data_IF_850483593886
#
_entry.id   IF_850483593886
#
_cell.length_a   1.000
_cell.length_b   1.000
_cell.length_c   1.000
_cell.angle_alpha   90.00
_cell.angle_beta   90.00
_cell.angle_gamma   90.00
#
_symmetry.space_group_name_H-M   'P 1'
#
loop_
_entity.id
_entity.type
_entity.pdbx_description
1 polymer ?
#
# COMPACT_ATOMS: atom_id res chain seq x y z
N UNK A 1 10.90 -25.27 0.29
CA UNK A 1 10.42 -24.61 1.64
C UNK A 1 11.58 -25.35 2.73
N UNK A 2 13.21 -25.05 3.08
CA UNK A 2 13.91 -25.76 3.25
C UNK A 2 14.46 -24.97 4.83
N UNK A 3 14.58 -25.50 5.68
CA UNK A 3 15.32 -24.61 7.08
C UNK A 3 16.73 -25.73 7.18
N UNK A 4 18.08 -24.14 7.36
CA UNK A 4 18.98 -24.92 7.73
C UNK A 4 19.43 -24.48 9.21
N UNK A 5 20.51 -24.79 10.17
CA UNK A 5 20.94 -24.59 10.94
C UNK A 5 22.44 -24.31 10.83
N UNK A 6 22.79 -23.01 10.51
CA UNK A 6 24.05 -22.30 10.67
C UNK A 6 24.86 -21.89 11.53
N UNK A 7 26.03 -22.42 12.13
CA UNK A 7 26.65 -22.01 13.30
C UNK A 7 27.75 -20.86 12.67
N UNK A 8 28.08 -19.81 14.23
CA UNK A 8 28.83 -19.22 13.67
C UNK A 8 29.83 -18.97 14.87
N UNK A 9 31.00 -18.37 14.41
CA UNK A 9 32.11 -18.28 14.86
C UNK A 9 31.93 -17.59 16.40
N UNK A 10 31.21 -16.67 16.63
CA UNK A 10 30.26 -16.22 17.88
C UNK A 10 30.65 -17.46 18.53
N UNK A 11 29.99 -18.60 18.77
CA UNK A 11 29.16 -19.62 19.50
C UNK A 11 27.86 -19.31 19.08
N UNK A 12 26.69 -18.92 18.20
CA UNK A 12 25.29 -18.78 18.08
C UNK A 12 25.03 -19.15 16.72
N UNK A 13 23.75 -19.48 16.83
CA UNK A 13 23.45 -20.41 15.81
C UNK A 13 22.16 -19.71 15.24
N UNK A 14 22.40 -19.77 13.61
CA UNK A 14 21.36 -18.86 12.84
C UNK A 14 20.44 -20.16 12.17
N UNK A 15 18.74 -19.68 12.13
CA UNK A 15 18.33 -20.78 11.07
C UNK A 15 17.70 -20.32 10.29
N UNK A 16 18.85 -20.78 8.94
CA UNK A 16 18.12 -19.99 7.59
C UNK A 16 17.13 -20.76 6.96
N UNK A 17 16.16 -19.73 6.66
CA UNK A 17 14.74 -20.49 5.89
C UNK A 17 15.07 -19.79 4.56
N UNK A 18 15.11 -21.13 3.70
CA UNK A 18 15.19 -20.93 2.27
C UNK A 18 13.59 -20.89 1.70
N UNK A 19 12.82 -19.99 1.11
CA UNK A 19 11.79 -19.88 0.01
C UNK A 19 11.86 -20.15 -1.06
N UNK A 20 11.30 -20.89 -1.99
CA UNK A 20 10.76 -20.61 -3.32
C UNK A 20 10.49 -19.48 -3.30
N UNK A 21 10.74 -18.50 -4.18
CA UNK A 21 9.62 -17.50 -4.50
C UNK A 21 9.60 -17.40 -5.94
N UNK A 22 8.58 -17.27 -7.12
CA UNK A 22 8.36 -16.78 -7.99
C UNK A 22 8.33 -15.56 -8.31
N UNK A 23 9.32 -15.72 -9.36
CA UNK A 23 9.98 -13.55 -9.66
C UNK A 23 9.34 -13.44 -11.02
N UNK A 24 8.44 -14.35 -11.76
CA UNK A 24 7.90 -13.76 -13.28
C UNK A 24 7.13 -15.19 -13.81
N UNK A 25 6.43 -14.77 -14.53
CA UNK A 25 6.14 -15.83 -15.78
C UNK A 25 6.47 -15.17 -17.25
N UNK A 26 7.52 -16.08 -17.64
CA UNK A 26 7.72 -14.90 -19.18
C UNK A 26 7.14 -16.33 -20.09
N UNK A 27 6.20 -15.46 -20.98
CA UNK A 27 5.85 -16.44 -22.20
C UNK A 27 7.17 -16.63 -23.26
N UNK A 28 8.15 -15.71 -23.05
CA UNK A 28 9.82 -16.28 -23.92
C UNK A 28 10.31 -16.84 -23.22
N UNK A 29 11.30 -18.04 -24.33
CA UNK A 29 12.82 -18.72 -23.18
C UNK A 29 13.27 -17.71 -23.12
N UNK A 30 13.79 -17.06 -24.00
CA UNK A 30 15.05 -15.60 -24.12
C UNK A 30 15.30 -14.74 -23.22
N UNK A 31 13.46 -14.24 -23.01
CA UNK A 31 13.66 -13.35 -21.90
C UNK A 31 14.18 -13.86 -20.26
N UNK A 32 13.29 -15.12 -20.08
CA UNK A 32 13.53 -15.52 -19.15
C UNK A 32 14.49 -15.82 -18.76
N UNK A 33 15.59 -16.44 -19.82
CA UNK A 33 17.13 -17.00 -19.74
C UNK A 33 17.90 -15.21 -19.62
N UNK A 34 17.65 -14.26 -20.28
CA UNK A 34 18.19 -13.12 -19.61
C UNK A 34 18.17 -12.67 -18.02
N UNK A 35 16.79 -12.64 -17.48
CA UNK A 35 16.34 -12.40 -16.11
C UNK A 35 17.50 -13.13 -15.37
N UNK A 36 17.25 -14.65 -15.96
CA UNK A 36 18.04 -15.97 -14.76
C UNK A 36 19.61 -15.47 -14.62
N UNK A 37 20.31 -14.90 -15.63
CA UNK A 37 21.90 -14.42 -15.91
C UNK A 37 21.71 -13.28 -15.32
N UNK A 38 21.06 -12.15 -15.35
CA UNK A 38 20.96 -11.32 -14.23
C UNK A 38 20.93 -11.52 -12.78
N UNK A 39 20.02 -12.09 -12.57
CA UNK A 39 19.76 -12.59 -11.60
C UNK A 39 20.92 -13.41 -10.65
N UNK A 40 21.81 -14.48 -10.94
CA UNK A 40 22.59 -14.60 -11.03
C UNK A 40 23.71 -14.13 -10.95
N UNK A 41 24.45 -12.97 -11.52
CA UNK A 41 25.50 -12.37 -11.63
C UNK A 41 25.39 -11.06 -10.39
N UNK A 42 24.29 -10.86 -9.92
CA UNK A 42 23.59 -10.20 -8.81
C UNK A 42 23.83 -10.74 -7.52
N UNK A 43 24.57 -11.80 -7.47
CA UNK A 43 25.40 -11.94 -5.91
C UNK A 43 25.78 -11.08 -5.54
N UNK A 44 25.54 -9.95 -5.27
CA UNK A 44 25.79 -8.68 -3.94
C UNK A 44 26.85 -9.31 -3.16
N UNK A 45 28.12 -9.26 -3.15
CA UNK A 45 28.90 -9.58 -2.09
C UNK A 45 28.19 -8.74 -1.00
N UNK A 46 27.05 -8.66 -0.10
CA UNK A 46 26.99 -8.23 0.86
C UNK A 46 28.25 -8.49 1.73
N UNK A 47 29.07 -6.75 2.10
CA UNK A 47 30.34 -6.62 2.88
C UNK A 47 30.09 -7.47 4.02
N UNK A 48 30.90 -8.57 4.48
CA UNK A 48 30.66 -9.37 5.70
C UNK A 48 30.30 -8.52 6.59
N UNK A 49 29.19 -7.97 7.41
CA UNK A 49 29.01 -7.39 8.46
C UNK A 49 29.85 -7.38 8.91
N UNK A 50 30.62 -6.52 9.36
CA UNK A 50 31.91 -5.98 10.30
C UNK A 50 31.14 -5.90 11.76
N UNK A 51 31.73 -6.52 12.64
CA UNK A 51 30.51 -6.93 14.18
C UNK A 51 30.80 -5.32 14.67
N UNK A 52 29.46 -4.41 14.45
CA UNK A 52 30.08 -3.04 14.81
C UNK A 52 30.59 -3.59 16.76
N UNK A 53 31.65 -2.95 17.00
CA UNK A 53 31.76 -3.19 18.23
C UNK A 53 31.67 -2.18 19.07
N UNK A 54 30.84 -2.35 19.97
CA UNK A 54 30.86 -1.38 21.61
C UNK A 54 31.18 -0.06 21.33
N UNK A 55 33.00 0.27 20.96
CA UNK A 55 33.40 0.98 20.62
C UNK A 55 33.24 2.01 19.78
N UNK A 56 32.64 1.48 18.81
CA UNK A 56 32.28 2.13 17.10
C UNK A 56 31.23 2.89 17.62
N UNK A 57 30.40 1.96 17.76
CA UNK A 57 28.98 2.54 18.03
C UNK A 57 29.24 3.98 19.28
N UNK A 58 29.77 3.98 20.24
CA UNK A 58 30.45 4.71 20.82
C UNK A 58 31.09 5.93 20.53
N UNK A 59 31.67 6.10 19.06
CA UNK A 59 32.60 6.89 18.40
C UNK A 59 31.02 7.53 17.37
N UNK A 60 30.43 7.02 16.38
CA UNK A 60 29.36 7.47 16.17
C UNK A 60 27.98 7.76 16.92
N UNK A 61 28.12 7.55 18.08
CA UNK A 61 27.27 8.28 19.10
C UNK A 61 27.70 9.61 19.30
N UNK A 62 28.85 9.54 19.60
CA UNK A 62 30.16 11.25 19.55
C UNK A 62 29.54 12.23 18.19
N UNK A 63 30.00 11.64 17.36
CA UNK A 63 30.07 12.15 15.79
C UNK A 63 28.58 12.61 15.64
N UNK A 64 27.11 11.96 15.95
CA UNK A 64 26.12 12.49 15.75
C UNK A 64 25.76 13.49 17.18
N UNK A 65 26.62 13.46 18.10
CA UNK A 65 26.00 14.35 18.84
C UNK A 65 26.97 15.88 18.53
N UNK A 66 28.35 15.78 17.95
CA UNK A 66 28.82 16.68 17.54
C UNK A 66 28.29 17.38 15.89
N UNK A 67 27.46 17.01 15.11
CA UNK A 67 26.44 17.37 14.52
C UNK A 67 25.59 18.03 14.87
N UNK A 68 25.04 17.40 15.97
CA UNK A 68 24.02 17.94 16.52
C UNK A 68 24.00 19.55 17.02
N UNK A 69 25.15 19.48 17.75
CA UNK A 69 25.91 20.68 19.09
C UNK A 69 26.23 21.71 17.65
N UNK A 70 26.85 21.74 16.50
CA UNK A 70 27.38 22.72 15.20
C UNK A 70 25.98 22.57 14.52
N UNK A 71 25.39 22.30 14.66
CA UNK A 71 23.72 22.92 14.06
C UNK A 71 23.16 23.56 14.91
N UNK A 72 23.56 23.60 16.00
CA UNK A 72 22.18 24.30 17.11
C UNK A 72 22.88 25.89 17.65
N UNK A 73 24.33 26.27 17.30
CA UNK A 73 25.18 26.87 16.81
C UNK A 73 25.11 28.57 15.71
N UNK A 74 24.20 27.74 14.88
CA UNK A 74 23.16 28.74 13.81
C UNK A 74 22.30 28.98 13.85
N UNK A 75 21.41 29.49 15.27
CA UNK A 75 20.10 29.84 15.40
C UNK A 75 20.12 31.31 15.06
N UNK A 76 19.61 31.23 13.82
CA UNK A 76 19.41 32.54 13.11
C UNK A 76 18.04 32.89 13.94
N UNK A 77 17.83 34.10 14.10
CA UNK A 77 16.59 34.22 14.59
C UNK A 77 15.65 35.02 13.86
N UNK A 78 14.53 33.80 13.35
CA UNK A 78 13.41 33.36 13.08
C UNK A 78 12.89 34.86 13.65
N UNK A 79 12.81 36.17 13.47
CA UNK A 79 11.65 37.03 14.01
C UNK A 79 10.34 37.08 12.71
N UNK A 80 9.64 36.32 13.91
CA UNK A 80 8.08 36.26 12.93
C UNK A 80 7.54 37.96 12.98
N UNK A 81 7.94 37.89 11.43
CA UNK A 81 7.46 39.52 11.18
C UNK A 81 6.09 39.13 10.04
N UNK A 82 5.36 39.16 10.38
CA UNK A 82 4.07 39.17 9.14
C UNK A 82 4.27 39.93 8.18
N UNK A 83 4.36 39.39 6.89
CA UNK A 83 4.32 40.28 5.79
C UNK A 83 3.27 40.93 5.29
N UNK A 84 3.49 42.25 4.87
CA UNK A 84 2.88 43.58 4.54
C UNK A 84 2.57 42.97 3.25
N UNK A 85 0.90 43.48 3.26
CA UNK A 85 0.14 42.81 1.96
C UNK A 85 0.69 43.74 0.66
N UNK A 86 0.91 43.24 -0.54
CA UNK A 86 1.63 43.24 -1.54
C UNK A 86 0.25 43.42 -2.13
N UNK A 87 0.01 45.28 -2.68
CA UNK A 87 -1.40 45.34 -3.70
C UNK A 87 -0.90 44.55 -4.86
N UNK A 88 -1.55 43.58 -5.14
CA UNK A 88 -2.41 42.82 -6.42
C UNK A 88 -2.79 44.25 -7.26
N UNK A 89 -2.68 44.19 -8.46
CA UNK A 89 -3.57 44.93 -9.57
C UNK A 89 -4.99 44.15 -9.76
N UNK A 90 -5.85 44.88 -9.50
CA UNK A 90 -7.24 44.13 -9.85
C UNK A 90 -7.57 43.48 -10.81
N UNK A 91 -7.78 42.16 -10.14
CA UNK A 91 -8.35 41.28 -10.67
C UNK A 91 -9.60 41.35 -11.99
N UNK A 92 -9.47 41.54 -13.16
CA UNK A 92 -10.67 41.82 -14.32
C UNK A 92 -11.81 40.27 -13.97
N UNK A 93 -12.37 41.12 -13.27
CA UNK A 93 -14.03 40.06 -13.00
C UNK A 93 -14.26 39.39 -13.98
N UNK A 94 -13.53 37.85 -14.26
CA UNK A 94 -14.32 36.97 -15.01
C UNK A 94 -15.60 36.92 -15.08
N UNK A 95 -16.51 37.00 -16.36
CA UNK A 95 -17.80 36.78 -16.02
C UNK A 95 -18.27 35.53 -15.53
N UNK A 96 -19.01 35.19 -13.96
CA UNK A 96 -19.15 34.32 -13.68
C UNK A 96 -20.35 33.65 -13.92
N UNK A 97 -20.29 32.89 -15.02
CA UNK A 97 -21.08 31.97 -15.53
C UNK A 97 -21.51 30.86 -15.19
N UNK A 98 -22.63 30.96 -14.09
CA UNK A 98 -23.52 29.87 -13.41
C UNK A 98 -22.73 28.51 -13.71
N UNK A 99 -22.19 27.55 -13.44
CA UNK A 99 -21.96 26.45 -14.16
C UNK A 99 -23.57 25.58 -13.99
N UNK A 100 -24.19 25.75 -14.71
CA UNK A 100 -25.40 24.49 -14.82
C UNK A 100 -24.86 23.35 -14.21
N UNK A 101 -24.63 22.84 -13.36
CA UNK A 101 -24.93 21.37 -13.40
C UNK A 101 -25.73 20.86 -13.69
N UNK A 102 -25.86 19.62 -15.04
CA UNK A 102 -26.52 18.91 -15.03
C UNK A 102 -26.86 18.32 -14.84
N UNK A 103 -28.47 18.88 -13.35
CA UNK A 103 -29.14 18.39 -13.16
C UNK A 103 -29.80 16.79 -13.36
N UNK A 104 -29.62 16.02 -12.69
CA UNK A 104 -30.04 14.58 -13.53
C UNK A 104 -29.10 13.60 -13.83
N UNK A 105 -27.80 13.59 -13.98
CA UNK A 105 -27.34 11.91 -14.49
C UNK A 105 -28.49 10.82 -14.30
N UNK A 106 -29.06 10.41 -15.11
CA UNK A 106 -30.15 9.30 -15.10
C UNK A 106 -29.14 8.36 -14.11
N UNK A 107 -29.92 8.02 -12.48
CA UNK A 107 -29.45 7.09 -11.91
C UNK A 107 -30.14 5.47 -12.83
N UNK A 108 -29.28 5.42 -13.71
CA UNK A 108 -29.82 3.90 -14.61
C UNK A 108 -29.66 3.31 -13.40
N UNK A 109 -31.08 2.38 -13.46
CA UNK A 109 -31.22 1.32 -12.55
C UNK A 109 -30.54 -0.26 -13.10
N UNK A 110 -28.93 -0.42 -12.79
CA UNK A 110 -28.05 -1.22 -13.30
C UNK A 110 -28.48 -2.48 -13.10
N UNK A 111 -29.26 -2.67 -12.13
CA UNK A 111 -29.58 -3.95 -11.43
C UNK A 111 -30.95 -5.24 -12.29
N UNK A 112 -31.22 -4.73 -13.48
CA UNK A 112 -32.08 -4.77 -14.35
C UNK A 112 -31.17 -5.66 -15.74
N UNK A 113 -30.15 -5.44 -15.67
CA UNK A 113 -29.82 -5.67 -16.89
C UNK A 113 -28.73 -7.31 -16.65
N UNK A 114 -28.27 -7.23 -15.32
CA UNK A 114 -27.36 -8.36 -15.05
C UNK A 114 -28.18 -9.57 -14.01
N UNK A 115 -28.38 -10.62 -14.55
CA UNK A 115 -28.57 -11.47 -13.81
C UNK A 115 -27.80 -11.85 -12.53
N UNK A 116 -28.17 -12.27 -11.45
CA UNK A 116 -27.66 -13.12 -10.25
C UNK A 116 -25.98 -13.59 -10.20
N UNK A 117 -26.09 -14.29 -11.44
CA UNK A 117 -25.40 -15.49 -12.07
C UNK A 117 -24.06 -14.92 -12.46
N UNK A 118 -24.53 -13.72 -13.47
CA UNK A 118 -23.35 -12.83 -13.97
C UNK A 118 -22.62 -11.87 -12.82
N UNK A 119 -23.04 -11.44 -12.14
CA UNK A 119 -22.55 -10.58 -10.98
C UNK A 119 -21.62 -11.83 -10.35
N UNK A 120 -22.06 -12.32 -9.80
CA UNK A 120 -21.26 -13.48 -9.51
C UNK A 120 -20.03 -13.91 -10.07
N UNK A 121 -20.04 -14.43 -11.07
CA UNK A 121 -18.92 -14.37 -12.41
C UNK A 121 -18.14 -13.10 -11.90
N UNK A 122 -18.51 -12.08 -12.28
CA UNK A 122 -17.93 -11.31 -12.37
C UNK A 122 -17.13 -10.57 -11.01
N UNK A 123 -17.69 -10.89 -10.33
CA UNK A 123 -17.30 -10.39 -8.85
C UNK A 123 -15.94 -11.47 -8.38
N UNK A 124 -16.31 -13.06 -8.66
CA UNK A 124 -14.68 -13.61 -8.76
C UNK A 124 -13.87 -13.27 -9.85
N UNK A 125 -14.10 -13.12 -10.66
CA UNK A 125 -12.85 -12.39 -11.51
C UNK A 125 -11.87 -10.84 -10.66
N UNK A 126 -13.13 -10.63 -10.22
CA UNK A 126 -12.64 -9.15 -9.41
C UNK A 126 -11.64 -9.50 -8.12
N UNK A 127 -11.70 -10.52 -7.52
CA UNK A 127 -11.54 -11.12 -6.52
C UNK A 127 -10.24 -11.97 -6.76
N UNK A 128 -10.02 -12.16 -8.15
CA UNK A 128 -9.10 -12.97 -8.56
C UNK A 128 -7.76 -12.14 -9.25
N UNK A 129 -8.04 -10.84 -9.10
CA UNK A 129 -7.40 -9.99 -9.17
C UNK A 129 -7.43 -9.29 -10.71
N UNK A 130 -8.08 -9.64 -11.19
CA UNK A 130 -8.10 -8.97 -12.91
C UNK A 130 -8.62 -7.66 -12.83
N UNK A 131 -8.20 -6.87 -13.62
CA UNK A 131 -8.63 -5.39 -14.13
C UNK A 131 -10.07 -5.31 -14.22
N UNK A 132 -10.28 -4.61 -13.69
CA UNK A 132 -11.84 -4.00 -14.21
C UNK A 132 -12.22 -3.61 -15.64
N UNK A 133 -11.39 -3.13 -16.54
CA UNK A 133 -11.48 -2.72 -17.76
C UNK A 133 -11.22 -3.72 -18.96
N UNK A 134 -11.13 -5.23 -18.04
CA UNK A 134 -11.04 -6.42 -18.75
C UNK A 134 -12.34 -7.08 -18.64
N UNK A 135 -13.24 -7.02 -17.45
CA UNK A 135 -14.16 -7.27 -17.29
C UNK A 135 -15.45 -6.62 -17.97
N UNK A 136 -15.22 -5.32 -17.81
CA UNK A 136 -16.57 -4.66 -17.85
C UNK A 136 -17.61 -4.62 -19.15
N UNK A 137 -16.47 -4.53 -20.21
CA UNK A 137 -16.73 -4.79 -21.75
C UNK A 137 -17.41 -6.60 -21.84
N UNK A 138 -17.42 -8.13 -21.05
CA UNK A 138 -17.88 -8.53 -21.31
C UNK A 138 -19.40 -8.63 -20.56
N UNK A 139 -19.63 -8.31 -20.01
CA UNK A 139 -21.16 -7.81 -19.20
C UNK A 139 -21.76 -6.23 -19.87
N UNK A 140 -21.23 -5.99 -20.94
CA UNK A 140 -21.80 -4.51 -21.37
C UNK A 140 -21.93 -3.30 -20.40
N UNK A 141 -21.46 -3.24 -19.33
CA UNK A 141 -21.27 -2.57 -18.34
C UNK A 141 -20.02 -1.51 -18.54
N UNK A 142 -20.45 -0.57 -18.14
CA UNK A 142 -19.33 0.62 -18.16
C UNK A 142 -18.31 0.53 -16.75
N UNK A 143 -16.56 0.73 -16.75
CA UNK A 143 -15.89 0.25 -15.45
C UNK A 143 -16.64 1.47 -14.54
N UNK A 144 -17.20 2.46 -14.30
CA UNK A 144 -17.47 2.55 -13.23
C UNK A 144 -19.42 2.32 -13.07
N UNK A 145 -19.67 1.52 -13.46
CA UNK A 145 -21.37 0.61 -13.00
C UNK A 145 -20.03 -0.17 -12.60
N UNK A 146 -19.41 -1.13 -13.15
CA UNK A 146 -19.26 -2.38 -12.70
C UNK A 146 -18.43 -1.79 -11.19
N UNK A 147 -17.53 -0.98 -10.80
CA UNK A 147 -17.29 -0.36 -9.83
C UNK A 147 -18.15 -0.03 -8.57
N UNK A 148 -19.78 0.41 -9.11
CA UNK A 148 -20.29 0.99 -8.23
C UNK A 148 -20.74 -0.41 -7.60
N UNK A 149 -21.27 -0.98 -8.54
CA UNK A 149 -21.60 -2.53 -8.01
C UNK A 149 -21.27 -3.27 -7.11
N UNK A 150 -19.87 -3.06 -7.28
CA UNK A 150 -18.59 -3.92 -6.71
C UNK A 150 -18.87 -3.24 -4.96
N UNK A 151 -18.46 -2.11 -5.07
CA UNK A 151 -18.32 -1.00 -3.92
C UNK A 151 -19.87 -1.14 -3.28
N UNK A 152 -20.96 -1.65 -3.61
CA UNK A 152 -22.30 -1.96 -3.55
C UNK A 152 -22.41 -3.27 -2.41
N UNK A 153 -21.62 -4.42 -3.33
CA UNK A 153 -21.58 -5.54 -2.52
C UNK A 153 -20.39 -5.76 -1.52
N UNK A 154 -19.63 -5.13 -1.88
CA UNK A 154 -18.50 -4.95 -0.51
C UNK A 154 -19.01 -4.63 0.76
N UNK A 155 -19.97 -3.55 0.50
CA UNK A 155 -20.98 -3.06 1.86
C UNK A 155 -21.63 -3.79 2.43
N UNK A 156 -22.05 -4.92 1.99
CA UNK A 156 -23.38 -5.83 2.04
C UNK A 156 -22.30 -6.97 2.92
N UNK A 157 -21.38 -7.13 2.23
CA UNK A 157 -20.27 -7.88 2.98
C UNK A 157 -19.87 -7.64 4.18
N UNK A 158 -19.85 -6.68 4.65
CA UNK A 158 -18.91 -5.68 5.28
C UNK A 158 -20.19 -5.43 6.67
N UNK A 159 -21.40 -5.34 6.33
CA UNK A 159 -22.83 -5.37 7.16
C UNK A 159 -23.13 -6.68 8.04
N UNK A 160 -22.76 -7.55 6.86
CA UNK A 160 -22.68 -9.33 7.20
C UNK A 160 -21.88 -9.26 8.65
N UNK A 161 -20.55 -9.14 8.07
CA UNK A 161 -19.42 -9.39 8.99
C UNK A 161 -19.71 -8.41 10.32
N UNK A 162 -20.00 -7.20 10.01
CA UNK A 162 -20.22 -6.43 11.20
C UNK A 162 -21.57 -7.05 12.31
N UNK A 163 -22.71 -7.68 11.51
CA UNK A 163 -23.78 -8.42 12.20
C UNK A 163 -23.32 -9.63 12.99
N UNK A 164 -22.18 -9.77 12.79
CA UNK A 164 -21.47 -11.38 13.53
C UNK A 164 -20.76 -10.43 14.71
N UNK A 165 -20.77 -9.34 15.21
CA UNK A 165 -20.31 -8.68 16.28
C UNK A 165 -18.83 -8.45 16.66
N UNK A 166 -18.53 -7.99 17.57
CA UNK A 166 -16.99 -7.26 17.62
C UNK A 166 -15.92 -8.72 17.94
N UNK A 167 -14.92 -8.85 17.22
CA UNK A 167 -13.87 -9.61 17.79
C UNK A 167 -12.53 -9.16 18.52
N UNK A 168 -11.92 -9.51 19.32
CA UNK A 168 -10.97 -9.31 19.65
C UNK A 168 -9.62 -9.18 18.57
N UNK A 169 -8.67 -8.15 18.57
CA UNK A 169 -7.43 -8.40 17.33
C UNK A 169 -6.36 -9.28 17.99
N UNK A 170 -6.07 -9.72 17.12
CA UNK A 170 -4.75 -10.92 17.91
C UNK A 170 -3.92 -10.19 18.37
N UNK A 171 -3.05 -8.91 17.49
CA UNK A 171 -2.31 -8.10 18.32
C UNK A 171 -2.77 -7.31 19.70
N UNK A 172 -3.89 -6.70 19.46
CA UNK A 172 -4.05 -6.02 20.64
C UNK A 172 -4.90 -5.97 21.33
N UNK A 173 -5.62 -7.35 21.14
CA UNK A 173 -6.93 -7.77 22.00
C UNK A 173 -7.60 -7.06 22.01
N UNK A 174 -8.34 -5.49 21.51
CA UNK A 174 -9.33 -4.70 21.39
C UNK A 174 -10.00 -4.98 20.29
N UNK A 175 -11.43 -4.70 20.53
CA UNK A 175 -12.92 -5.39 20.07
C UNK A 175 -12.97 -4.41 18.83
N UNK A 176 -13.00 -5.12 17.41
CA UNK A 176 -12.84 -4.31 16.24
C UNK A 176 -14.15 -4.99 15.76
N UNK A 177 -14.42 -4.62 14.64
CA UNK A 177 -14.78 -5.34 13.09
C UNK A 177 -14.15 -5.64 12.41
N UNK A 178 -14.08 -6.93 12.29
CA UNK A 178 -12.76 -7.52 11.26
C UNK A 178 -13.21 -7.27 9.48
N UNK A 179 -12.46 -6.82 8.44
CA UNK A 179 -12.68 -6.54 7.58
C UNK A 179 -12.20 -7.64 6.31
N UNK A 180 -12.66 -7.57 4.84
CA UNK A 180 -12.52 -8.41 4.19
C UNK A 180 -11.16 -8.52 3.73
N UNK A 181 -10.04 -7.62 3.96
CA UNK A 181 -8.96 -7.42 3.86
C UNK A 181 -7.87 -7.93 5.09
N UNK A 182 -8.71 -7.79 5.48
CA UNK A 182 -7.92 -8.31 7.53
C UNK A 182 -8.83 -8.42 8.65
N UNK A 183 -8.67 -9.81 7.99
CA UNK A 183 -9.70 -10.57 9.45
C UNK A 183 -9.44 -10.40 10.78
N UNK A 184 -8.08 -10.52 10.89
CA UNK A 184 -7.61 -10.81 12.40
C UNK A 184 -7.08 -9.24 12.92
N UNK A 185 -6.42 -8.56 12.04
CA UNK A 185 -5.90 -6.97 12.28
C UNK A 185 -7.17 -6.06 12.92
N UNK A 186 -7.14 -5.07 13.66
CA UNK A 186 -8.07 -4.18 14.14
C UNK A 186 -6.98 -3.25 12.96
N UNK A 187 -7.44 -1.46 12.56
CA UNK A 187 -7.62 -0.91 11.59
C UNK A 187 -6.13 -0.06 12.26
N UNK A 188 -5.78 -0.26 13.69
CA UNK A 188 -4.40 0.72 14.16
C UNK A 188 -3.34 -0.23 13.81
N UNK A 189 -3.56 -1.54 14.52
CA UNK A 189 -2.70 -2.93 13.97
C UNK A 189 -2.26 -3.29 12.61
N UNK A 190 -2.82 -3.01 11.69
CA UNK A 190 -2.77 -3.35 10.58
C UNK A 190 -2.01 -2.32 9.47
N UNK A 191 -1.78 -1.19 10.18
CA UNK A 191 -1.12 0.27 9.59
C UNK A 191 0.33 0.27 10.13
N UNK A 192 0.84 -0.36 11.37
CA UNK A 192 2.35 -1.09 11.69
C UNK A 192 2.56 -2.11 11.65
#
# INVERSE_FOLDING_TARGET
>A
MSYMLRDRPDGQFEIVLSRPILVGIFPEKDVASRVMFFLQEEEIELPEQAVSSFGQALRDAAAAEAETQASLLDVVEVKRASPPLRHTPAVVAKPKVPAVRPKTAPLMVVSDRLTEAQLEEAFARISSGEKLNLIAPTFDLTVGQLRSVWAQQCRKLQEHLAGGGKVPCAMCKTPFVPSISHPDSCARCSRD
#
